data_IF_623198871235
#
_entry.id   IF_623198871235
#
_cell.length_a   1.000
_cell.length_b   1.000
_cell.length_c   1.000
_cell.angle_alpha   90.00
_cell.angle_beta   90.00
_cell.angle_gamma   90.00
#
_symmetry.space_group_name_H-M   'P 1'
#
loop_
_entity.id
_entity.type
_entity.pdbx_description
1 polymer ?
#
# COMPACT_ATOMS: atom_id res chain seq x y z
N UNK A 1 12.53 -9.14 -27.54
CA UNK A 1 11.45 -8.60 -27.25
C UNK A 1 11.40 -9.61 -26.13
N UNK A 2 12.26 -9.83 -24.88
CA UNK A 2 11.86 -10.65 -23.96
C UNK A 2 12.69 -10.91 -22.55
N UNK A 3 12.82 -9.24 -22.45
CA UNK A 3 13.74 -9.14 -21.31
C UNK A 3 12.85 -8.34 -20.21
N UNK A 4 11.83 -7.99 -20.17
CA UNK A 4 10.93 -7.38 -19.23
C UNK A 4 9.96 -8.13 -18.60
N UNK A 5 9.98 -9.47 -19.32
CA UNK A 5 9.42 -10.73 -18.27
C UNK A 5 10.31 -11.00 -16.62
N UNK A 6 11.53 -11.20 -17.19
CA UNK A 6 13.05 -11.92 -16.38
C UNK A 6 12.69 -10.85 -15.65
N UNK A 7 12.96 -9.41 -15.61
CA UNK A 7 13.20 -8.61 -14.62
C UNK A 7 11.88 -8.57 -13.51
N UNK A 8 11.11 -8.75 -14.09
CA UNK A 8 9.53 -8.69 -13.38
C UNK A 8 9.79 -9.98 -11.92
N UNK A 9 9.94 -10.97 -12.61
CA UNK A 9 10.53 -12.42 -11.84
C UNK A 9 11.46 -12.00 -10.74
N UNK A 10 12.46 -11.33 -11.10
CA UNK A 10 13.80 -11.27 -10.24
C UNK A 10 13.20 -10.29 -9.15
N UNK A 11 12.10 -9.49 -9.65
CA UNK A 11 11.59 -8.25 -8.71
C UNK A 11 10.12 -8.80 -7.38
N UNK A 12 9.98 -9.86 -7.78
CA UNK A 12 9.23 -10.74 -7.23
C UNK A 12 9.62 -11.51 -6.44
N UNK A 13 10.61 -12.62 -6.90
CA UNK A 13 11.68 -13.45 -6.07
C UNK A 13 12.43 -12.48 -5.14
N UNK A 14 12.78 -11.22 -5.24
CA UNK A 14 13.27 -10.33 -4.37
C UNK A 14 12.40 -9.86 -3.25
N UNK A 15 11.44 -9.82 -3.51
CA UNK A 15 10.51 -9.06 -2.28
C UNK A 15 10.18 -10.32 -1.43
N UNK A 16 9.48 -11.61 -1.95
CA UNK A 16 9.41 -12.67 -1.06
C UNK A 16 10.49 -12.62 -0.33
N UNK A 17 12.17 -12.50 -0.69
CA UNK A 17 13.14 -13.03 -0.16
C UNK A 17 13.35 -12.29 0.66
N UNK A 18 13.44 -10.62 0.54
CA UNK A 18 13.99 -9.83 1.19
C UNK A 18 13.10 -8.96 1.73
N UNK A 19 12.00 -8.41 1.52
CA UNK A 19 10.64 -7.60 2.11
C UNK A 19 9.96 -8.37 3.36
N UNK A 20 9.98 -9.65 2.19
CA UNK A 20 8.93 -10.39 3.49
C UNK A 20 9.54 -10.95 4.99
N UNK A 21 10.98 -11.43 4.62
CA UNK A 21 11.67 -11.64 5.77
C UNK A 21 11.89 -10.78 6.88
N UNK A 22 12.83 -9.44 6.10
CA UNK A 22 13.40 -8.40 6.98
C UNK A 22 12.01 -7.66 7.85
N UNK A 23 10.64 -7.76 6.95
CA UNK A 23 9.60 -6.64 7.89
C UNK A 23 8.40 -7.38 8.34
N UNK A 24 7.96 -8.85 7.75
CA UNK A 24 6.95 -9.58 7.86
C UNK A 24 7.02 -10.83 7.66
N UNK A 25 8.45 -11.82 8.70
CA UNK A 25 8.62 -13.25 8.24
C UNK A 25 7.77 -13.52 9.51
N UNK A 26 6.66 -13.11 10.10
CA UNK A 26 5.41 -13.92 10.64
C UNK A 26 4.21 -14.42 10.24
N UNK A 27 4.06 -13.41 8.89
CA UNK A 27 2.83 -13.04 8.30
C UNK A 27 3.11 -13.70 6.42
N UNK A 28 2.73 -14.87 6.46
CA UNK A 28 2.97 -15.57 5.00
C UNK A 28 2.45 -14.89 3.83
N UNK A 29 3.00 -15.11 2.91
CA UNK A 29 2.06 -14.51 1.25
C UNK A 29 1.77 -15.84 0.58
N UNK A 30 0.63 -15.49 0.17
CA UNK A 30 0.30 -17.18 -0.80
C UNK A 30 -0.18 -16.45 -2.22
N UNK A 31 0.19 -17.56 -3.07
CA UNK A 31 -0.13 -17.40 -4.53
C UNK A 31 -1.27 -17.42 -4.28
N UNK A 32 -2.67 -16.65 -5.47
CA UNK A 32 -3.96 -16.77 -5.58
C UNK A 32 -4.28 -17.33 -6.94
N UNK A 33 -5.52 -18.13 -7.22
CA UNK A 33 -5.72 -19.39 -7.85
C UNK A 33 -5.59 -17.97 -9.57
N UNK A 34 -6.31 -16.70 -9.42
CA UNK A 34 -5.88 -16.30 -10.66
C UNK A 34 -4.14 -15.26 -11.08
N UNK A 35 -3.40 -15.47 -10.60
CA UNK A 35 -1.96 -15.18 -10.58
C UNK A 35 -1.76 -14.18 -9.89
N UNK A 36 -2.43 -13.68 -8.68
CA UNK A 36 -2.40 -12.27 -8.07
C UNK A 36 -1.67 -13.09 -6.79
N UNK A 37 -1.66 -12.45 -5.50
CA UNK A 37 -0.63 -12.23 -4.11
C UNK A 37 -2.02 -11.75 -2.61
N UNK A 38 -2.03 -12.64 -2.06
CA UNK A 38 -2.47 -12.76 -0.63
C UNK A 38 -1.93 -12.70 0.20
N UNK A 39 -1.84 -11.55 1.54
CA UNK A 39 -1.18 -11.88 2.89
C UNK A 39 -2.01 -12.80 3.76
N UNK A 40 -1.51 -13.16 4.68
CA UNK A 40 -2.11 -13.93 5.56
C UNK A 40 -1.54 -12.85 7.05
N UNK A 41 -2.44 -12.28 7.47
CA UNK A 41 -2.53 -11.67 8.65
C UNK A 41 -3.56 -11.58 10.04
N UNK A 42 -3.17 -12.17 11.22
CA UNK A 42 -4.31 -12.57 11.95
C UNK A 42 -4.89 -13.99 11.12
N UNK A 43 -4.90 -14.83 10.83
CA UNK A 43 -5.18 -15.95 9.94
C UNK A 43 -6.57 -15.44 8.88
N UNK A 44 -6.54 -13.80 9.06
CA UNK A 44 -7.40 -13.18 7.82
C UNK A 44 -6.46 -13.12 6.34
N UNK A 45 -7.06 -13.39 5.34
CA UNK A 45 -6.25 -12.61 3.85
C UNK A 45 -6.77 -11.27 3.73
N UNK A 46 -5.30 -11.01 3.28
CA UNK A 46 -5.11 -9.45 2.62
C UNK A 46 -4.58 -9.56 1.31
N UNK A 47 -6.01 -8.69 1.14
CA UNK A 47 -6.10 -9.17 -0.72
C UNK A 47 -5.85 -7.77 -1.42
N UNK A 48 -5.37 -7.64 -2.51
CA UNK A 48 -5.57 -6.80 -3.48
C UNK A 48 -6.58 -6.39 -4.72
N UNK A 49 -7.52 -5.13 -4.25
CA UNK A 49 -8.19 -4.81 -5.63
C UNK A 49 -7.73 -3.93 -6.03
N UNK A 50 -6.94 -3.87 -7.60
CA UNK A 50 -6.39 -2.86 -8.04
C UNK A 50 -7.64 -2.58 -9.01
N UNK A 51 -7.88 -0.61 -9.37
CA UNK A 51 -8.95 -0.07 -10.06
C UNK A 51 -7.89 0.67 -10.73
N UNK A 52 -8.63 0.85 -11.80
CA UNK A 52 -7.94 2.10 -13.41
C UNK A 52 -8.86 3.21 -13.02
N UNK A 53 -8.80 4.53 -12.20
CA UNK A 53 -10.08 4.66 -12.46
C UNK A 53 -9.71 6.30 -13.62
N UNK A 54 -7.90 6.42 -13.79
CA UNK A 54 -7.68 6.88 -15.02
C UNK A 54 -6.35 6.04 -15.82
N UNK A 55 -6.08 6.24 -17.18
CA UNK A 55 -5.50 5.74 -17.82
C UNK A 55 -3.91 5.64 -17.21
N UNK A 56 -4.02 7.00 -16.78
CA UNK A 56 -2.42 6.94 -16.00
C UNK A 56 -2.25 6.59 -14.52
N UNK A 57 -3.52 6.02 -13.81
CA UNK A 57 -3.80 6.17 -12.67
C UNK A 57 -4.37 4.61 -12.14
N UNK A 58 -3.48 3.82 -11.42
CA UNK A 58 -3.83 2.63 -11.00
C UNK A 58 -4.29 3.08 -9.18
N UNK A 59 -5.40 2.37 -8.44
CA UNK A 59 -5.80 2.38 -6.97
C UNK A 59 -5.46 1.64 -6.24
N UNK A 60 -5.29 1.19 -5.39
CA UNK A 60 -5.27 -0.17 -4.89
C UNK A 60 -5.97 -0.04 -3.69
N UNK A 61 -7.31 -0.97 -3.37
CA UNK A 61 -7.89 -1.40 -2.14
C UNK A 61 -7.28 -2.56 -1.42
N UNK A 62 -7.40 -2.52 -0.22
CA UNK A 62 -7.36 -3.56 0.80
C UNK A 62 -8.74 -4.72 0.49
N UNK A 63 -8.87 -5.54 0.44
CA UNK A 63 -10.26 -6.36 0.75
C UNK A 63 -9.69 -7.47 1.84
N UNK A 64 -10.24 -7.81 2.86
CA UNK A 64 -9.91 -8.50 3.88
C UNK A 64 -10.92 -10.15 3.47
N UNK A 65 -10.78 -10.77 4.25
CA UNK A 65 -11.85 -12.37 4.07
C UNK A 65 -11.39 -13.26 5.52
N UNK A 66 -11.85 -13.36 6.25
CA UNK A 66 -11.84 -14.20 7.36
C UNK A 66 -11.50 -15.74 6.99
N UNK A 67 -10.97 -16.53 8.04
CA UNK A 67 -10.55 -17.91 7.99
C UNK A 67 -11.69 -18.86 6.92
N UNK A 68 -12.60 -18.32 7.23
CA UNK A 68 -14.48 -18.93 6.46
C UNK A 68 -14.60 -18.33 5.08
N UNK A 69 -13.26 -17.09 4.24
CA UNK A 69 -13.76 -16.97 3.32
C UNK A 69 -14.64 -15.60 2.97
N UNK A 70 -15.46 -15.01 3.90
CA UNK A 70 -16.13 -14.24 4.00
C UNK A 70 -15.03 -12.97 3.98
N UNK A 71 -16.25 -11.84 3.26
CA UNK A 71 -15.48 -10.68 3.17
C UNK A 71 -15.93 -9.85 4.93
N UNK A 72 -14.81 -9.35 5.10
CA UNK A 72 -14.66 -8.47 6.48
C UNK A 72 -14.13 -6.78 6.51
N UNK A 73 -14.71 -6.43 7.09
CA UNK A 73 -13.99 -4.53 7.50
C UNK A 73 -13.08 -4.37 7.66
N UNK A 74 -12.11 -3.64 7.56
CA UNK A 74 -11.27 -3.22 7.38
C UNK A 74 -11.26 -3.01 8.94
N UNK A 75 -11.98 -2.22 9.39
CA UNK A 75 -12.07 -1.54 11.30
C UNK A 75 -12.26 -3.18 11.65
N UNK A 76 -12.92 -4.41 11.43
CA UNK A 76 -13.08 -5.26 12.16
C UNK A 76 -11.92 -6.35 12.46
N UNK A 77 -10.91 -5.97 11.60
CA UNK A 77 -9.41 -6.73 11.28
C UNK A 77 -8.08 -5.67 12.47
N UNK A 78 -8.61 -4.28 12.58
CA UNK A 78 -7.96 -3.51 12.92
C UNK A 78 -8.47 -3.95 14.56
N UNK A 79 -9.46 -3.74 14.99
CA UNK A 79 -9.85 -4.07 16.20
C UNK A 79 -9.03 -5.71 16.71
N UNK A 80 -8.87 -6.35 16.09
CA UNK A 80 -8.26 -7.67 15.96
C UNK A 80 -7.02 -7.32 16.79
N UNK A 81 -6.53 -6.24 16.13
CA UNK A 81 -4.38 -5.64 16.58
C UNK A 81 -5.09 -4.92 17.86
N UNK A 82 -4.35 -6.32 18.94
CA UNK A 82 -4.57 -5.83 20.25
C UNK A 82 -3.37 -4.63 20.76
N UNK A 83 -2.91 -4.01 19.85
CA UNK A 83 -1.68 -2.95 20.30
C UNK A 83 -1.69 -2.11 18.99
N UNK A 84 -1.30 -0.82 19.30
CA UNK A 84 -0.86 -0.07 18.12
C UNK A 84 -0.28 -0.09 16.75
N UNK A 85 0.72 -1.13 16.99
CA UNK A 85 2.02 -1.27 16.28
C UNK A 85 1.46 -2.59 15.87
N UNK A 86 0.51 -3.03 16.12
CA UNK A 86 0.09 -4.53 15.64
C UNK A 86 -0.63 -4.01 14.11
N UNK A 87 -1.53 -2.91 14.26
CA UNK A 87 -2.53 -2.09 13.34
C UNK A 87 -1.05 -1.33 12.48
N UNK A 88 -0.40 -0.77 12.43
CA UNK A 88 0.89 0.26 11.92
C UNK A 88 1.76 -1.44 10.83
N UNK A 89 1.65 -2.22 11.65
CA UNK A 89 2.28 -3.26 11.01
C UNK A 89 1.48 -3.79 10.23
N UNK A 90 0.00 -4.00 9.99
CA UNK A 90 -0.84 -4.46 9.51
C UNK A 90 -1.35 -3.61 7.99
N UNK A 91 -1.15 -2.29 8.39
CA UNK A 91 -0.84 -1.42 7.18
C UNK A 91 0.44 -1.42 6.36
N UNK A 92 1.27 -1.57 6.66
CA UNK A 92 2.38 -1.83 5.94
C UNK A 92 2.37 -3.14 5.13
N UNK A 93 2.00 -3.95 6.08
CA UNK A 93 2.01 -5.62 5.13
C UNK A 93 0.83 -5.59 3.90
N UNK A 94 0.16 -4.75 4.01
CA UNK A 94 -1.14 -4.42 2.99
C UNK A 94 -0.75 -3.68 1.75
N UNK A 95 -0.12 -2.87 2.05
CA UNK A 95 0.48 -2.03 1.06
C UNK A 95 1.60 -2.95 0.50
N UNK A 96 2.70 -3.63 0.71
CA UNK A 96 3.75 -4.44 0.42
C UNK A 96 2.83 -5.40 -0.59
N UNK A 97 1.79 -6.09 -0.03
CA UNK A 97 1.39 -6.97 -0.68
C UNK A 97 0.75 -6.15 -1.98
N UNK A 98 -0.28 -4.66 -2.30
CA UNK A 98 -0.53 -4.22 -2.87
C UNK A 98 0.80 -4.07 -4.14
N UNK A 99 2.00 -3.55 -3.89
CA UNK A 99 3.57 -3.52 -4.94
C UNK A 99 3.75 -5.06 -5.30
N UNK A 100 3.32 -6.55 -4.57
CA UNK A 100 3.56 -7.42 -4.95
C UNK A 100 2.87 -7.40 -6.18
N UNK A 101 1.44 -7.23 -5.59
CA UNK A 101 0.42 -7.48 -6.97
C UNK A 101 0.48 -7.00 -8.33
N UNK A 102 1.18 -5.35 -8.08
CA UNK A 102 1.50 -4.64 -9.05
C UNK A 102 2.84 -5.16 -9.81
N UNK A 103 3.55 -5.72 -9.06
CA UNK A 103 4.99 -5.94 -9.75
C UNK A 103 4.32 -7.62 -11.08
N UNK A 104 3.43 -8.05 -10.21
CA UNK A 104 2.99 -9.20 -11.77
C UNK A 104 2.17 -8.45 -12.61
N UNK A 105 1.99 -7.42 -12.86
CA UNK A 105 1.53 -7.12 -13.72
C UNK A 105 1.81 -6.32 -14.96
N UNK A 106 1.72 -6.91 -16.03
CA UNK A 106 2.26 -6.27 -17.59
C UNK A 106 2.30 -5.08 -18.06
N UNK A 107 1.73 -4.15 -17.45
CA UNK A 107 1.22 -2.90 -17.59
C UNK A 107 1.43 -1.58 -16.36
N UNK A 108 2.36 -1.09 -16.86
CA UNK A 108 3.12 -0.02 -15.55
C UNK A 108 2.45 0.88 -16.19
N UNK A 109 1.23 1.82 -14.75
CA UNK A 109 1.01 2.77 -14.82
C UNK A 109 1.96 3.97 -14.61
N UNK A 110 1.72 5.35 -14.46
CA UNK A 110 2.43 6.19 -14.41
C UNK A 110 2.80 6.47 -12.87
N UNK A 111 1.54 6.59 -12.52
CA UNK A 111 1.43 6.78 -10.90
C UNK A 111 0.39 5.41 -9.85
N UNK A 112 0.92 4.69 -8.58
CA UNK A 112 -0.30 3.99 -8.20
C UNK A 112 -0.35 5.05 -6.50
N UNK A 113 -1.68 4.71 -6.36
CA UNK A 113 -2.18 5.62 -5.04
C UNK A 113 -2.58 3.77 -4.04
N UNK A 114 -1.29 4.21 -3.00
CA UNK A 114 -2.00 2.87 -1.81
C UNK A 114 -2.30 3.68 -0.96
N UNK A 115 -3.79 3.18 -0.25
CA UNK A 115 -4.31 3.67 0.85
C UNK A 115 -3.80 3.21 2.45
N UNK A 116 -3.66 4.70 3.17
CA UNK A 116 -3.30 4.12 4.37
C UNK A 116 -4.33 4.31 5.57
N UNK A 117 -4.29 3.89 6.58
CA UNK A 117 -5.04 3.69 7.41
C UNK A 117 -5.54 4.47 8.08
N UNK A 118 -6.27 4.96 9.05
CA UNK A 118 -6.10 6.19 10.39
C UNK A 118 -5.56 5.45 11.41
N UNK A 119 -5.91 4.21 11.58
CA UNK A 119 -4.94 3.52 12.94
C UNK A 119 -3.12 3.12 12.48
N UNK A 120 -2.88 3.44 11.30
CA UNK A 120 -1.42 3.87 11.16
C UNK A 120 -1.14 5.14 11.19
N UNK A 121 -2.03 6.00 10.47
CA UNK A 121 -1.82 7.78 10.81
C UNK A 121 -1.53 7.98 12.54
N UNK A 122 -2.57 7.67 13.27
CA UNK A 122 -2.71 7.73 14.78
C UNK A 122 -1.50 6.94 15.38
N UNK A 123 -1.39 5.64 14.82
CA UNK A 123 0.21 4.66 16.03
C UNK A 123 1.21 5.22 15.26
N UNK A 124 1.81 5.95 14.35
CA UNK A 124 2.68 6.71 14.36
C UNK A 124 2.43 8.41 14.14
N UNK A 125 3.85 8.62 15.14
CA UNK A 125 3.51 9.98 16.08
C UNK A 125 4.83 11.31 14.56
N UNK A 126 5.74 10.63 14.36
CA UNK A 126 6.91 11.45 13.59
C UNK A 126 7.17 10.11 11.82
N UNK A 127 7.34 11.17 11.11
CA UNK A 127 8.26 10.27 10.49
C UNK A 127 7.58 9.25 9.20
N UNK A 128 6.64 9.63 8.87
CA UNK A 128 5.56 8.72 8.34
C UNK A 128 5.72 8.97 6.90
N UNK A 129 6.20 7.22 5.96
CA UNK A 129 6.83 7.36 5.03
C UNK A 129 8.29 6.26 5.31
N UNK A 130 8.92 6.91 6.14
CA UNK A 130 10.34 6.41 5.99
C UNK A 130 10.75 5.12 6.14
N UNK A 131 10.06 4.06 6.52
CA UNK A 131 9.83 2.72 6.71
C UNK A 131 9.33 2.31 5.50
N UNK A 132 8.51 2.87 4.82
CA UNK A 132 7.70 2.62 3.65
C UNK A 132 8.74 2.58 2.20
N UNK A 133 10.00 4.11 2.41
CA UNK A 133 10.65 4.02 1.83
C UNK A 133 11.48 3.38 1.13
N UNK A 134 11.77 2.53 2.25
CA UNK A 134 12.87 1.91 2.47
C UNK A 134 12.44 0.59 1.73
N UNK A 135 11.09 0.32 2.19
CA UNK A 135 10.76 -0.83 1.10
C UNK A 135 10.37 -0.53 -0.72
N UNK A 136 10.10 0.38 -1.02
CA UNK A 136 9.52 0.95 -2.65
C UNK A 136 11.04 0.91 -3.14
N UNK A 137 12.14 1.72 -2.11
CA UNK A 137 13.31 1.94 -2.54
C UNK A 137 14.01 0.64 -3.21
N UNK A 138 13.84 -0.67 -2.51
CA UNK A 138 14.26 -1.95 -3.00
C UNK A 138 14.00 -2.38 -3.90
N UNK A 139 12.19 -2.55 -4.09
CA UNK A 139 11.23 -2.47 -5.32
C UNK A 139 12.10 -1.98 -6.88
N UNK A 140 12.61 -1.12 -6.82
CA UNK A 140 13.30 -0.12 -8.12
C UNK A 140 12.00 0.22 -8.83
N UNK A 141 10.62 0.21 -8.35
CA UNK A 141 9.08 0.24 -8.90
C UNK A 141 9.25 1.31 -10.65
N UNK A 142 9.18 0.75 -11.38
CA UNK A 142 9.52 1.77 -12.61
C UNK A 142 7.59 3.35 -12.66
N UNK A 143 6.76 3.12 -11.41
CA UNK A 143 6.09 4.26 -11.26
C UNK A 143 6.44 4.92 -10.10
N UNK A 144 5.67 5.87 -10.35
CA UNK A 144 5.35 6.75 -8.87
C UNK A 144 4.49 6.52 -8.48
N UNK A 145 4.75 6.30 -6.61
CA UNK A 145 4.05 6.03 -5.43
C UNK A 145 3.38 6.98 -4.74
N UNK A 146 2.02 7.08 -5.05
CA UNK A 146 1.01 7.92 -4.18
C UNK A 146 0.52 7.36 -2.98
N UNK A 147 0.47 8.10 -1.58
CA UNK A 147 -0.16 7.98 -0.72
C UNK A 147 -1.65 8.18 -0.76
N UNK A 148 -2.61 7.37 -0.28
CA UNK A 148 -3.61 8.42 -0.49
C UNK A 148 -4.07 7.95 1.22
N UNK A 149 -4.10 9.15 2.03
CA UNK A 149 -4.78 9.74 3.37
C UNK A 149 -6.26 9.49 3.52
N UNK A 150 -6.56 9.11 4.58
CA UNK A 150 -8.01 8.81 4.84
C UNK A 150 -8.64 9.87 4.72
N UNK A 151 -9.97 9.84 4.12
CA UNK A 151 -10.97 10.85 3.86
C UNK A 151 -11.04 11.80 5.22
N UNK A 152 -10.98 11.30 6.54
CA UNK A 152 -11.52 12.23 7.92
C UNK A 152 -10.57 13.13 7.87
N UNK A 153 -9.02 12.86 7.57
CA UNK A 153 -8.00 14.27 7.85
C UNK A 153 -8.89 15.40 7.21
N UNK A 154 -9.52 15.51 6.32
CA UNK A 154 -10.29 16.74 5.86
C UNK A 154 -10.54 17.70 6.66
N UNK A 155 -11.03 16.90 8.06
CA UNK A 155 -11.43 18.11 9.21
C UNK A 155 -10.22 17.94 9.97
N UNK A 156 -8.87 17.58 9.83
CA UNK A 156 -7.87 18.14 10.69
C UNK A 156 -6.96 18.45 9.71
N UNK A 157 -7.03 20.20 8.88
CA UNK A 157 -6.17 20.14 7.80
C UNK A 157 -4.97 20.55 8.70
N UNK A 158 -3.90 20.98 9.68
CA UNK A 158 -3.16 21.46 9.82
C UNK A 158 -2.10 19.80 10.21
N UNK A 159 -2.73 19.02 10.86
CA UNK A 159 -2.57 17.45 10.55
C UNK A 159 -2.40 16.81 9.36
N UNK A 160 -3.38 17.14 8.31
CA UNK A 160 -3.17 16.96 7.06
C UNK A 160 -1.66 17.07 6.62
N UNK A 161 -1.53 18.44 6.51
CA UNK A 161 -0.98 19.03 6.18
C UNK A 161 0.66 18.79 6.18
N UNK A 162 0.91 18.52 7.89
CA UNK A 162 2.07 17.85 8.23
C UNK A 162 2.42 16.45 8.18
N UNK A 163 1.71 15.91 7.91
CA UNK A 163 1.18 13.94 7.24
C UNK A 163 1.50 14.14 5.88
N UNK A 164 1.09 14.86 5.05
CA UNK A 164 1.19 15.10 3.67
C UNK A 164 2.85 15.80 3.11
N UNK A 165 3.19 16.62 3.84
CA UNK A 165 4.57 16.88 4.26
C UNK A 165 5.41 15.95 4.76
N UNK A 166 5.46 14.89 5.56
CA UNK A 166 6.51 13.89 5.62
C UNK A 166 6.70 12.62 4.74
N UNK A 167 5.14 12.44 4.30
CA UNK A 167 5.23 11.70 2.88
C UNK A 167 5.84 11.92 1.89
N UNK A 168 5.95 13.46 1.42
CA UNK A 168 6.68 13.80 0.65
C UNK A 168 8.05 13.91 0.73
N UNK A 169 8.38 14.07 1.70
CA UNK A 169 9.88 14.47 2.13
C UNK A 169 10.44 12.99 2.02
N UNK A 170 9.85 12.15 1.92
CA UNK A 170 9.93 10.60 1.50
C UNK A 170 10.20 10.28 0.22
N UNK A 171 9.51 11.07 -1.04
CA UNK A 171 9.58 10.77 -2.57
C UNK A 171 7.79 10.65 -2.86
N UNK A 172 6.98 10.32 -2.06
CA UNK A 172 5.74 10.08 -2.24
C UNK A 172 4.85 11.70 -2.94
N UNK A 173 4.32 11.30 -3.83
CA UNK A 173 2.94 12.17 -4.24
C UNK A 173 1.77 11.94 -3.00
N UNK A 174 1.19 12.59 -2.39
CA UNK A 174 0.01 12.41 -1.93
C UNK A 174 -1.31 12.70 -2.18
N UNK A 175 -2.46 12.04 -2.14
CA UNK A 175 -4.04 12.63 -1.99
C UNK A 175 -4.44 12.29 -0.99
N UNK A 176 -5.88 12.73 -1.38
CA UNK A 176 -6.74 12.56 0.38
C UNK A 176 -7.49 11.87 -0.57
N UNK A 177 -8.14 10.69 -0.15
CA UNK A 177 -9.55 9.69 -0.22
C UNK A 177 -10.97 10.96 -0.42
N UNK A 178 -11.25 10.82 -1.73
CA UNK A 178 -12.56 11.19 -1.64
C UNK A 178 -13.49 10.79 -2.61
N UNK A 179 -14.82 11.16 -2.70
CA UNK A 179 -15.81 10.58 -3.15
C UNK A 179 -16.12 10.08 -4.60
N UNK A 180 -15.12 11.19 -5.11
CA UNK A 180 -15.33 11.20 -6.74
C UNK A 180 -13.58 10.60 -7.20
N UNK A 181 -12.97 10.13 -6.18
CA UNK A 181 -11.64 9.45 -6.53
C UNK A 181 -10.52 10.33 -5.72
N UNK A 182 -9.00 9.76 -5.94
CA UNK A 182 -8.53 10.16 -4.80
C UNK A 182 -7.86 11.98 -5.35
N UNK A 183 -7.92 13.05 -4.96
CA UNK A 183 -7.67 14.03 -4.57
C UNK A 183 -6.54 14.55 -4.67
N UNK A 184 -5.71 14.81 -5.38
CA UNK A 184 -3.90 14.98 -5.30
C UNK A 184 -4.13 16.14 -4.28
N UNK A 185 -3.03 16.43 -3.23
CA UNK A 185 -2.54 17.56 -2.56
C UNK A 185 -1.40 18.27 -2.79
N UNK A 186 -0.74 17.66 -3.62
CA UNK A 186 0.38 18.08 -4.31
C UNK A 186 0.04 19.30 -4.93
N UNK A 187 1.26 20.49 -4.86
CA UNK A 187 1.15 21.34 -6.21
C UNK A 187 1.35 20.86 -7.28
N UNK A 188 1.00 21.42 -8.57
CA UNK A 188 1.09 20.65 -9.73
C UNK A 188 2.83 21.17 -10.16
N UNK A 189 3.20 19.85 -10.32
CA UNK A 189 4.45 20.39 -10.41
C UNK A 189 4.90 21.15 -12.09
N UNK A 190 5.42 22.30 -12.00
CA UNK A 190 5.54 23.16 -12.93
C UNK A 190 6.43 22.14 -14.09
N UNK A 191 6.19 22.09 -15.38
CA UNK A 191 7.32 21.03 -16.22
C UNK A 191 8.65 21.70 -16.50
#
# INVERSE_FOLDING_TARGET
>A
MAKDDDMGDDRLSFFIRQVQSHYFSHFPIVADADGGYAGLFLKHRVETELRRPRPDMWLAHTRYRAPTGQAVREDTVIALCRASETAVVLDRFARSVHLLNLLSRARPAQTIYLPVSRALIDGVPEGHGTVFRDIVERLALPCRIGIMLPATLAAEPERLARIAASYRDNGFVTALDDIDGPRRLDPPQVA
#
